data_IF_284884453168
#
_entry.id   IF_284884453168
#
_cell.length_a   1.000
_cell.length_b   1.000
_cell.length_c   1.000
_cell.angle_alpha   90.00
_cell.angle_beta   90.00
_cell.angle_gamma   90.00
#
_symmetry.space_group_name_H-M   'P 1'
#
loop_
_entity.id
_entity.type
_entity.pdbx_description
1 polymer ?
#
# COMPACT_ATOMS: atom_id res chain seq x y z
N UNK A 1 -10.07 25.22 -8.12
CA UNK A 1 -9.55 23.86 -8.35
C UNK A 1 -10.40 23.60 -9.90
N UNK A 2 -11.27 23.56 -10.57
CA UNK A 2 -12.04 23.70 -11.66
C UNK A 2 -11.94 24.70 -12.75
N UNK A 3 -11.28 25.89 -11.99
CA UNK A 3 -11.28 27.01 -13.20
C UNK A 3 -12.25 27.96 -13.66
N UNK A 4 -13.61 27.06 -13.75
CA UNK A 4 -15.00 27.58 -13.73
C UNK A 4 -15.46 28.47 -12.80
N UNK A 5 -16.04 29.85 -12.77
CA UNK A 5 -16.49 30.66 -11.79
C UNK A 5 -18.04 30.11 -11.49
N UNK A 6 -18.32 30.43 -10.23
CA UNK A 6 -19.80 29.77 -9.85
C UNK A 6 -20.18 30.14 -10.33
N UNK A 7 -20.58 31.83 -10.56
CA UNK A 7 -21.57 32.23 -11.45
C UNK A 7 -22.18 31.82 -12.65
N UNK A 8 -21.13 30.95 -12.98
CA UNK A 8 -21.18 30.57 -14.58
C UNK A 8 -21.85 29.14 -14.33
N UNK A 9 -21.93 28.57 -13.07
CA UNK A 9 -22.57 27.00 -12.67
C UNK A 9 -24.09 27.51 -12.13
N UNK A 10 -23.97 28.60 -11.26
CA UNK A 10 -25.31 28.60 -9.94
C UNK A 10 -26.34 29.05 -11.38
N UNK A 11 -27.47 27.95 -10.95
CA UNK A 11 -28.73 27.57 -11.42
C UNK A 11 -28.60 27.04 -12.95
N UNK A 12 -27.55 26.39 -12.93
CA UNK A 12 -27.21 25.63 -14.47
C UNK A 12 -27.08 24.10 -14.05
N UNK A 13 -27.54 23.39 -15.00
CA UNK A 13 -27.46 22.02 -15.43
C UNK A 13 -26.34 21.41 -15.71
N UNK A 14 -25.14 22.57 -16.28
CA UNK A 14 -24.36 22.30 -17.07
C UNK A 14 -22.80 21.65 -15.71
N UNK A 15 -23.02 21.46 -14.71
CA UNK A 15 -21.81 21.31 -13.50
C UNK A 15 -20.68 20.33 -14.43
N UNK A 16 -21.21 19.39 -15.43
CA UNK A 16 -20.36 18.25 -16.03
C UNK A 16 -19.18 18.60 -16.71
N UNK A 17 -19.54 20.38 -17.02
CA UNK A 17 -18.54 21.07 -17.57
C UNK A 17 -16.99 21.36 -17.15
N UNK A 18 -17.33 21.53 -15.49
CA UNK A 18 -16.17 21.15 -14.38
C UNK A 18 -15.51 20.79 -14.32
N UNK A 19 -15.94 19.30 -15.22
CA UNK A 19 -15.14 18.30 -14.74
C UNK A 19 -14.68 17.40 -16.25
N UNK A 20 -15.33 17.21 -17.49
CA UNK A 20 -15.55 16.52 -18.45
C UNK A 20 -15.35 17.55 -19.61
N UNK A 21 -14.62 16.84 -20.68
CA UNK A 21 -14.96 18.06 -22.22
C UNK A 21 -16.34 17.12 -22.72
N UNK A 22 -16.93 16.39 -22.42
CA UNK A 22 -18.07 16.10 -22.85
C UNK A 22 -19.54 16.44 -21.65
N UNK A 23 -20.68 16.28 -22.30
CA UNK A 23 -21.70 16.31 -21.68
C UNK A 23 -21.72 14.64 -21.30
N UNK A 24 -22.15 14.85 -19.56
CA UNK A 24 -22.37 13.34 -18.95
C UNK A 24 -22.76 13.93 -17.53
N UNK A 25 -23.48 13.14 -16.97
CA UNK A 25 -24.08 13.34 -15.34
C UNK A 25 -22.84 12.92 -14.41
N UNK A 26 -22.58 14.05 -13.59
CA UNK A 26 -22.04 13.69 -12.71
C UNK A 26 -22.48 12.62 -11.56
N UNK A 27 -21.51 13.14 -10.47
CA UNK A 27 -22.12 11.36 -9.38
C UNK A 27 -23.42 12.14 -8.43
N UNK A 28 -23.28 13.23 -8.33
CA UNK A 28 -24.74 14.09 -7.94
C UNK A 28 -25.60 14.16 -8.73
N UNK A 29 -25.89 13.92 -9.87
CA UNK A 29 -27.06 13.50 -10.85
C UNK A 29 -27.52 12.58 -10.86
N UNK A 30 -26.78 11.52 -10.39
CA UNK A 30 -27.32 10.20 -10.55
C UNK A 30 -27.58 9.56 -9.13
N UNK A 31 -27.71 10.38 -8.59
CA UNK A 31 -28.09 10.14 -6.98
C UNK A 31 -29.04 10.75 -7.24
N UNK A 32 -29.80 12.25 -7.49
CA UNK A 32 -30.54 12.81 -7.74
C UNK A 32 -31.80 12.04 -8.09
N UNK A 33 -30.83 11.41 -9.61
CA UNK A 33 -32.12 10.56 -10.33
C UNK A 33 -32.68 9.29 -9.96
N UNK A 34 -31.91 9.11 -8.86
CA UNK A 34 -31.94 7.79 -7.98
C UNK A 34 -31.40 6.22 -8.58
N UNK A 35 -30.54 6.87 -9.47
CA UNK A 35 -29.84 5.38 -10.30
C UNK A 35 -29.48 4.36 -10.14
N UNK A 36 -29.69 3.41 -9.99
CA UNK A 36 -28.97 1.96 -9.92
C UNK A 36 -27.56 1.84 -10.12
N UNK A 37 -27.01 0.86 -9.39
CA UNK A 37 -26.03 1.00 -9.01
C UNK A 37 -24.45 0.35 -11.12
N UNK A 38 -26.09 -0.13 -11.45
CA UNK A 38 -25.12 -0.80 -12.87
C UNK A 38 -25.21 0.60 -13.79
N UNK A 39 -25.88 1.87 -13.47
CA UNK A 39 -26.38 2.68 -14.65
C UNK A 39 -25.00 3.84 -13.99
N UNK A 40 -24.61 3.68 -12.82
CA UNK A 40 -23.86 4.52 -12.29
C UNK A 40 -22.28 3.84 -12.88
N UNK A 41 -22.57 2.71 -12.64
CA UNK A 41 -21.57 1.78 -13.16
C UNK A 41 -20.64 1.99 -15.00
N UNK A 42 -21.83 2.29 -15.69
CA UNK A 42 -22.05 2.96 -17.11
C UNK A 42 -20.94 4.30 -17.07
N UNK A 43 -20.90 4.69 -16.16
CA UNK A 43 -20.08 5.83 -16.41
C UNK A 43 -18.30 6.43 -15.00
N UNK A 44 -18.64 5.16 -14.55
CA UNK A 44 -17.38 4.93 -13.19
C UNK A 44 -16.62 3.79 -13.54
N UNK A 45 -17.21 2.81 -14.24
CA UNK A 45 -16.21 1.36 -15.05
C UNK A 45 -15.56 1.07 -13.60
N UNK A 46 -16.50 0.59 -12.22
CA UNK A 46 -16.08 0.04 -10.92
C UNK A 46 -15.05 0.89 -10.42
N UNK A 47 -15.13 2.20 -10.87
CA UNK A 47 -13.98 3.51 -9.50
C UNK A 47 -15.12 3.49 -8.83
N UNK A 48 -16.15 3.00 -8.11
CA UNK A 48 -16.95 3.64 -7.05
C UNK A 48 -17.27 2.63 -6.27
N UNK A 49 -18.16 3.04 -4.98
CA UNK A 49 -18.00 2.33 -4.41
C UNK A 49 -19.19 2.86 -3.48
N UNK A 50 -20.34 2.31 -2.53
CA UNK A 50 -20.79 2.81 -1.32
C UNK A 50 -20.09 3.26 0.02
N UNK A 51 -20.55 4.18 0.11
CA UNK A 51 -19.76 4.94 1.22
C UNK A 51 -19.92 4.22 2.74
N UNK A 52 -19.18 4.03 3.08
CA UNK A 52 -19.20 3.22 4.32
C UNK A 52 -19.49 4.17 6.14
N UNK A 53 -19.32 5.31 5.57
CA UNK A 53 -19.78 6.63 6.82
C UNK A 53 -20.92 7.16 6.85
N UNK A 54 -21.21 7.50 5.38
CA UNK A 54 -22.66 7.89 5.43
C UNK A 54 -23.77 6.87 4.19
N UNK A 55 -24.69 7.06 5.16
CA UNK A 55 -25.95 6.17 4.40
C UNK A 55 -26.59 6.94 2.78
N UNK A 56 -26.93 5.87 2.11
CA UNK A 56 -27.04 6.52 0.65
C UNK A 56 -25.96 7.10 -0.47
N UNK A 57 -25.01 7.42 0.09
CA UNK A 57 -23.78 7.63 -0.58
C UNK A 57 -22.99 7.22 -1.82
N UNK A 58 -22.12 8.00 -2.38
CA UNK A 58 -21.13 6.85 -2.81
C UNK A 58 -19.84 7.43 -2.92
N UNK A 59 -18.91 6.79 -3.26
CA UNK A 59 -17.59 7.58 -3.30
C UNK A 59 -16.83 6.83 -4.60
N UNK A 60 -15.94 7.78 -5.10
CA UNK A 60 -15.20 7.47 -5.94
C UNK A 60 -13.75 7.87 -6.51
N UNK A 61 -12.50 7.53 -6.76
CA UNK A 61 -11.52 8.07 -7.25
C UNK A 61 -11.26 8.19 -8.72
N UNK A 62 -11.15 9.25 -9.26
CA UNK A 62 -10.93 9.21 -10.46
C UNK A 62 -9.49 10.66 -10.52
N UNK A 63 -9.09 10.10 -11.85
CA UNK A 63 -8.09 11.21 -12.53
C UNK A 63 -8.12 12.01 -13.24
N UNK A 64 -8.72 13.01 -13.39
CA UNK A 64 -8.70 14.39 -14.22
C UNK A 64 -7.36 15.19 -14.75
N UNK A 65 -7.01 14.32 -16.01
CA UNK A 65 -6.05 15.44 -16.70
C UNK A 65 -6.16 16.96 -16.83
N UNK A 66 -7.78 17.56 -17.41
CA UNK A 66 -7.20 18.77 -17.14
C UNK A 66 -7.20 20.07 -16.52
N UNK A 67 -7.27 19.26 -14.74
CA UNK A 67 -6.77 20.02 -13.99
C UNK A 67 -5.92 20.49 -13.51
N UNK A 68 -5.24 21.36 -13.49
CA UNK A 68 -4.31 21.88 -12.68
C UNK A 68 -3.18 21.90 -14.32
N UNK A 69 -1.59 21.60 -13.36
CA UNK A 69 -0.52 21.30 -14.22
C UNK A 69 -0.30 19.99 -13.98
N UNK A 70 -0.36 18.88 -15.05
CA UNK A 70 -0.28 17.61 -15.05
C UNK A 70 -1.39 16.52 -14.63
N UNK A 71 -2.39 17.33 -14.16
CA UNK A 71 -3.88 16.85 -13.83
C UNK A 71 -3.64 16.73 -11.99
N UNK A 72 -4.95 15.73 -11.78
CA UNK A 72 -5.23 15.35 -10.49
C UNK A 72 -5.66 14.74 -10.29
N UNK A 73 -5.85 13.84 -9.40
CA UNK A 73 -6.41 12.52 -8.60
C UNK A 73 -7.28 13.24 -7.43
N UNK A 74 -8.71 12.83 -7.83
CA UNK A 74 -9.93 13.54 -6.80
C UNK A 74 -10.67 12.51 -6.63
N UNK A 75 -10.67 12.46 -5.22
CA UNK A 75 -11.98 11.64 -4.46
C UNK A 75 -12.96 12.36 -4.27
N UNK A 76 -13.74 11.92 -4.40
CA UNK A 76 -15.59 12.65 -4.38
C UNK A 76 -16.32 11.99 -3.43
N UNK A 77 -17.38 12.11 -3.18
CA UNK A 77 -18.63 11.29 -2.28
C UNK A 77 -19.69 12.33 -2.95
N UNK A 78 -20.86 11.44 -3.45
CA UNK A 78 -21.66 12.34 -3.45
C UNK A 78 -22.97 11.64 -2.88
N UNK A 79 -23.94 12.35 -1.83
CA UNK A 79 -24.93 12.06 -1.19
C UNK A 79 -26.21 12.80 -1.40
N UNK A 80 -27.56 12.09 -1.25
CA UNK A 80 -28.93 12.73 -1.73
C UNK A 80 -29.13 13.03 -0.54
N UNK A 81 -29.65 14.56 -0.58
CA UNK A 81 -30.32 15.44 0.28
C UNK A 81 -31.82 15.33 0.01
N UNK A 82 -32.14 14.93 1.54
CA UNK A 82 -33.87 14.29 1.94
C UNK A 82 -34.91 15.51 2.56
N UNK A 83 -35.99 15.52 2.46
CA UNK A 83 -36.39 16.08 3.62
C UNK A 83 -37.26 15.43 4.73
N UNK A 84 -37.75 16.32 5.21
CA UNK A 84 -38.68 15.73 6.81
C UNK A 84 -39.28 14.33 6.35
N UNK A 85 -39.79 14.11 4.88
CA UNK A 85 -41.16 13.58 4.36
C UNK A 85 -39.99 11.84 3.77
N UNK A 86 -38.80 12.21 3.91
CA UNK A 86 -37.99 11.30 2.98
C UNK A 86 -37.23 11.25 1.45
N UNK A 87 -37.85 12.25 1.15
CA UNK A 87 -38.23 12.28 -0.50
C UNK A 87 -36.56 13.36 -0.69
N UNK A 88 -36.08 12.69 -2.14
CA UNK A 88 -34.84 13.65 -2.58
C UNK A 88 -35.24 14.75 -3.12
N UNK A 89 -34.61 15.86 -2.51
CA UNK A 89 -34.96 17.05 -2.77
C UNK A 89 -33.47 18.02 -3.56
N UNK A 90 -32.59 16.97 -3.57
CA UNK A 90 -31.08 17.55 -3.94
C UNK A 90 -30.09 16.40 -3.77
N UNK A 91 -28.92 16.65 -3.96
CA UNK A 91 -27.53 15.74 -4.25
C UNK A 91 -26.28 16.75 -3.50
N UNK A 92 -25.92 16.46 -2.81
CA UNK A 92 -24.25 16.98 -2.13
C UNK A 92 -23.17 16.33 -2.55
N UNK A 93 -22.52 17.12 -3.65
CA UNK A 93 -20.84 16.52 -3.66
C UNK A 93 -20.03 17.00 -3.90
N UNK A 94 -18.98 16.16 -2.80
CA UNK A 94 -17.39 16.83 -1.66
C UNK A 94 -16.77 16.70 -2.87
N UNK A 95 -15.29 17.22 -3.42
CA UNK A 95 -14.30 16.74 -3.99
C UNK A 95 -12.72 17.50 -3.42
N UNK A 96 -12.17 16.08 -3.11
CA UNK A 96 -10.83 16.13 -2.58
C UNK A 96 -10.03 15.96 -3.23
N UNK A 97 -8.55 16.70 -3.34
CA UNK A 97 -7.26 16.14 -4.20
C UNK A 97 -6.40 15.71 -3.23
N UNK A 98 -6.25 14.88 -4.08
CA UNK A 98 -5.38 13.14 -3.23
C UNK A 98 -3.98 13.16 -3.87
N UNK A 99 -4.08 13.71 -4.84
CA UNK A 99 -2.80 14.01 -5.93
C UNK A 99 -1.86 13.88 -5.19
N UNK A 100 -1.05 14.61 -3.75
CA UNK A 100 0.06 14.13 -2.87
C UNK A 100 0.16 12.37 -2.55
N UNK A 101 -1.21 12.65 -2.00
CA UNK A 101 -1.40 10.99 -1.23
C UNK A 101 -1.32 10.13 -2.23
N UNK A 102 -1.77 10.34 -3.51
CA UNK A 102 -1.80 8.77 -4.70
C UNK A 102 -0.05 9.19 -4.73
N UNK A 103 0.58 10.22 -4.86
CA UNK A 103 2.02 10.35 -5.50
C UNK A 103 3.16 9.85 -4.63
N UNK A 104 2.88 10.30 -3.03
CA UNK A 104 4.06 9.77 -2.15
C UNK A 104 3.69 7.91 -2.20
N UNK A 105 2.49 7.35 -2.12
CA UNK A 105 2.01 5.97 -2.29
C UNK A 105 2.71 5.18 -3.05
N UNK A 106 2.82 6.14 -4.29
CA UNK A 106 3.36 5.83 -5.73
C UNK A 106 4.96 5.34 -5.38
N UNK A 107 5.55 6.82 -4.85
CA UNK A 107 7.22 6.44 -4.63
C UNK A 107 7.56 5.53 -3.85
N UNK A 108 6.46 5.22 -2.67
CA UNK A 108 6.85 4.21 -1.81
C UNK A 108 6.89 3.28 -2.10
N UNK A 109 6.12 2.70 -2.90
CA UNK A 109 5.85 1.37 -3.77
C UNK A 109 6.88 1.29 -4.36
N UNK A 110 7.44 2.37 -5.33
CA UNK A 110 8.60 2.19 -6.43
C UNK A 110 10.31 1.99 -5.07
N UNK A 111 10.17 2.23 -4.46
CA UNK A 111 11.76 2.44 -3.76
C UNK A 111 11.25 0.85 -2.80
N UNK A 112 10.41 0.18 -2.53
CA UNK A 112 10.19 -1.45 -1.55
C UNK A 112 10.42 -2.08 -3.30
N UNK A 113 9.68 -1.95 -4.29
CA UNK A 113 9.94 -2.78 -5.17
C UNK A 113 12.02 -2.35 -5.67
N UNK A 114 12.13 -1.32 -5.74
CA UNK A 114 13.65 -1.21 -6.14
C UNK A 114 14.90 -2.40 -5.06
N UNK A 115 14.23 -1.50 -3.61
CA UNK A 115 14.78 -2.27 -2.28
C UNK A 115 15.24 -4.03 -2.67
N UNK A 116 14.13 -4.61 -3.04
CA UNK A 116 13.15 -6.22 -3.29
C UNK A 116 14.46 -6.29 -4.51
N UNK A 117 14.47 -5.29 -5.59
CA UNK A 117 15.57 -6.05 -6.42
C UNK A 117 17.11 -5.78 -6.27
N UNK A 118 17.19 -5.07 -5.37
CA UNK A 118 18.63 -5.21 -4.70
C UNK A 118 19.16 -6.17 -4.55
N UNK A 119 18.17 -6.65 -3.43
CA UNK A 119 18.39 -7.83 -1.98
C UNK A 119 18.37 -8.91 -3.10
N UNK A 120 17.10 -9.10 -4.02
CA UNK A 120 17.08 -10.41 -4.78
C UNK A 120 17.96 -10.99 -6.11
N UNK A 121 18.45 -9.46 -6.10
CA UNK A 121 20.13 -9.13 -7.56
C UNK A 121 21.31 -9.53 -6.66
N UNK A 122 21.22 -9.22 -5.40
CA UNK A 122 23.03 -9.80 -4.63
C UNK A 122 23.27 -11.12 -4.43
N UNK A 123 24.58 -11.62 -5.12
CA UNK A 123 25.54 -12.42 -5.36
C UNK A 123 25.88 -13.01 -3.71
N UNK A 124 25.69 -12.19 -2.31
CA UNK A 124 25.63 -12.75 -0.92
C UNK A 124 24.02 -12.95 -0.53
N UNK A 125 24.52 -14.38 -0.50
CA UNK A 125 23.27 -14.90 0.39
C UNK A 125 22.32 -13.99 1.61
N UNK A 126 21.30 -13.08 1.27
CA UNK A 126 20.97 -12.41 1.90
C UNK A 126 19.46 -12.94 2.79
N UNK A 127 19.10 -12.88 4.13
CA UNK A 127 17.65 -13.17 3.73
C UNK A 127 17.31 -12.07 5.19
N UNK A 128 16.05 -11.74 4.98
CA UNK A 128 15.32 -10.45 5.95
C UNK A 128 14.20 -11.40 6.41
N UNK A 129 14.07 -11.20 8.08
CA UNK A 129 13.27 -11.39 8.64
C UNK A 129 12.28 -10.32 9.18
N UNK A 130 10.89 -10.25 9.72
CA UNK A 130 10.11 -9.01 10.12
C UNK A 130 10.05 -9.65 12.05
N UNK A 131 9.49 -8.37 12.17
CA UNK A 131 9.24 -8.39 14.07
C UNK A 131 8.46 -9.37 14.52
N UNK A 132 8.04 -10.52 13.35
CA UNK A 132 7.26 -11.53 14.43
C UNK A 132 8.10 -12.93 13.93
N UNK A 133 9.64 -12.68 13.26
CA UNK A 133 10.48 -13.73 12.85
C UNK A 133 10.01 -14.61 11.72
N UNK A 134 8.98 -13.71 10.80
CA UNK A 134 8.86 -14.78 9.43
C UNK A 134 9.69 -14.09 8.44
N UNK A 135 9.79 -14.72 7.75
CA UNK A 135 10.84 -14.44 6.87
C UNK A 135 10.43 -13.53 5.40
N UNK A 136 10.72 -12.57 5.52
CA UNK A 136 9.72 -11.35 4.23
C UNK A 136 10.54 -11.35 3.06
N UNK A 137 12.08 -11.88 3.36
CA UNK A 137 13.11 -11.88 1.55
C UNK A 137 13.94 -12.61 2.21
N UNK A 138 14.00 -13.85 0.97
CA UNK A 138 15.02 -15.17 0.86
C UNK A 138 15.37 -14.92 -0.47
N UNK A 139 16.48 -14.08 -0.93
CA UNK A 139 17.04 -14.16 -2.45
C UNK A 139 17.84 -15.39 -3.01
N UNK A 140 17.89 -15.38 -4.55
CA UNK A 140 18.39 -16.49 -5.02
C UNK A 140 20.12 -16.94 -4.48
N UNK A 141 20.51 -16.02 -3.77
CA UNK A 141 22.17 -16.61 -3.30
C UNK A 141 21.94 -17.79 -2.18
N UNK A 142 20.34 -17.51 -1.20
CA UNK A 142 20.72 -18.08 -0.57
C UNK A 142 19.64 -19.40 -0.74
N UNK A 143 18.63 -19.32 -1.68
CA UNK A 143 18.40 -21.00 -2.20
C UNK A 143 19.71 -21.49 -2.88
N UNK A 144 20.14 -21.11 -3.57
CA UNK A 144 21.49 -21.59 -4.09
C UNK A 144 22.99 -22.30 -3.21
N UNK A 145 22.56 -21.47 -1.73
CA UNK A 145 23.33 -22.06 -0.64
C UNK A 145 23.02 -23.28 0.17
N UNK A 146 21.30 -22.93 0.27
CA UNK A 146 20.62 -23.88 1.46
C UNK A 146 20.23 -24.85 0.73
N UNK A 147 19.73 -24.65 -0.84
CA UNK A 147 18.97 -25.37 -1.46
C UNK A 147 17.46 -25.24 -1.20
N UNK A 148 17.08 -24.81 -0.25
CA UNK A 148 15.86 -24.21 0.01
C UNK A 148 15.46 -22.77 -0.65
N UNK A 149 13.89 -23.46 -1.24
CA UNK A 149 13.28 -22.15 -2.27
C UNK A 149 12.73 -21.24 -1.72
N UNK A 150 12.61 -19.82 -1.71
CA UNK A 150 12.08 -19.03 -1.26
C UNK A 150 10.95 -19.11 -0.99
N UNK A 151 9.86 -19.95 -1.58
CA UNK A 151 8.69 -19.86 -1.88
C UNK A 151 8.14 -21.01 -0.46
N UNK A 152 8.97 -21.74 -0.30
CA UNK A 152 8.93 -22.56 1.46
C UNK A 152 9.38 -22.01 2.19
N UNK A 153 10.44 -20.58 2.78
CA UNK A 153 10.41 -20.07 3.87
C UNK A 153 10.11 -19.03 3.40
N UNK A 154 9.38 -18.12 3.29
CA UNK A 154 8.84 -16.86 3.10
C UNK A 154 7.54 -16.54 3.75
N UNK A 155 7.17 -15.87 4.67
CA UNK A 155 6.55 -16.03 5.28
C UNK A 155 5.93 -16.80 6.70
N UNK A 156 7.48 -17.50 7.19
CA UNK A 156 7.04 -18.67 7.95
C UNK A 156 8.25 -18.29 8.89
N UNK A 157 8.85 -18.90 10.00
CA UNK A 157 9.54 -18.96 10.81
C UNK A 157 10.35 -19.84 11.04
N UNK A 158 10.77 -20.78 9.96
CA UNK A 158 11.40 -21.69 9.96
C UNK A 158 12.75 -21.59 9.33
N UNK A 159 12.94 -20.74 8.77
CA UNK A 159 14.12 -20.37 8.24
C UNK A 159 15.56 -21.09 8.54
N UNK A 160 15.74 -21.52 10.62
CA UNK A 160 17.04 -21.69 11.29
C UNK A 160 16.76 -22.74 10.37
N UNK A 161 15.88 -23.88 9.88
CA UNK A 161 15.93 -25.06 9.12
C UNK A 161 16.43 -25.30 8.18
N UNK A 162 16.95 -24.59 7.12
CA UNK A 162 18.16 -24.34 6.18
C UNK A 162 19.04 -24.33 6.75
N UNK A 163 19.29 -24.29 7.97
CA UNK A 163 20.95 -23.84 8.42
C UNK A 163 21.42 -24.52 9.69
N UNK A 164 20.49 -25.08 10.15
CA UNK A 164 20.58 -26.01 11.62
C UNK A 164 19.85 -27.78 11.35
N UNK A 165 20.22 -28.41 12.51
CA UNK A 165 19.40 -29.64 12.27
C UNK A 165 18.28 -29.40 13.52
N UNK A 166 18.46 -28.86 14.75
CA UNK A 166 17.78 -28.50 15.28
C UNK A 166 16.99 -27.09 15.64
N UNK A 167 16.44 -26.63 16.10
CA UNK A 167 15.38 -25.54 16.32
C UNK A 167 16.11 -24.90 16.83
N UNK A 168 16.91 -23.77 16.63
CA UNK A 168 17.42 -22.66 17.57
C UNK A 168 17.67 -21.42 16.62
N UNK A 169 17.63 -20.04 17.65
CA UNK A 169 17.23 -18.74 16.75
C UNK A 169 18.62 -18.21 16.09
N UNK A 170 18.46 -17.94 14.81
CA UNK A 170 19.65 -17.50 13.95
C UNK A 170 20.07 -16.13 15.01
N UNK A 171 21.25 -15.58 14.41
CA UNK A 171 21.63 -13.70 14.17
C UNK A 171 20.56 -13.24 14.40
N UNK A 172 19.62 -12.84 13.43
CA UNK A 172 18.72 -11.91 13.03
C UNK A 172 17.77 -11.93 14.30
N UNK A 173 17.35 -13.14 14.45
CA UNK A 173 16.42 -13.57 15.71
C UNK A 173 17.09 -13.17 17.07
N UNK A 174 17.94 -13.05 17.18
CA UNK A 174 18.64 -12.31 18.93
C UNK A 174 18.37 -11.02 18.51
N UNK A 175 18.50 -10.78 17.24
CA UNK A 175 18.80 -9.16 16.76
C UNK A 175 17.22 -8.40 16.90
N UNK A 176 16.57 -9.11 16.95
CA UNK A 176 14.57 -8.88 16.40
C UNK A 176 14.50 -9.07 17.87
N UNK A 177 14.75 -9.98 19.29
CA UNK A 177 14.64 -9.89 20.58
C UNK A 177 15.28 -8.84 21.21
N UNK A 178 16.40 -8.41 20.67
CA UNK A 178 17.52 -7.41 21.67
C UNK A 178 17.46 -8.18 22.60
N UNK A 179 17.96 -9.70 22.77
CA UNK A 179 18.74 -9.86 23.80
C UNK A 179 20.22 -9.35 23.90
N UNK A 180 20.44 -9.88 25.53
CA UNK A 180 21.62 -9.48 25.78
C UNK A 180 22.97 -10.51 25.40
N UNK A 181 24.10 -9.35 25.16
CA UNK A 181 25.55 -9.86 24.47
C UNK A 181 25.76 -11.29 25.51
N UNK A 182 25.45 -11.42 26.46
CA UNK A 182 25.70 -12.92 27.26
C UNK A 182 25.10 -14.28 26.29
N UNK A 183 23.52 -13.70 25.98
CA UNK A 183 22.75 -15.02 25.19
C UNK A 183 23.38 -14.88 23.84
N UNK A 184 24.10 -14.09 23.34
CA UNK A 184 24.47 -14.23 21.97
C UNK A 184 25.49 -14.74 22.01
N UNK A 185 26.67 -14.57 23.05
CA UNK A 185 27.65 -15.38 23.49
C UNK A 185 27.65 -17.20 23.98
N UNK A 186 27.02 -16.96 24.52
CA UNK A 186 25.98 -18.62 24.93
C UNK A 186 25.93 -19.78 23.51
N UNK A 187 25.56 -18.67 22.27
CA UNK A 187 25.12 -19.64 21.17
C UNK A 187 26.13 -19.71 20.41
N UNK A 188 26.71 -18.42 20.38
CA UNK A 188 27.88 -18.45 19.14
C UNK A 188 29.32 -18.34 20.08
N UNK A 189 29.65 -18.97 21.15
CA UNK A 189 30.73 -19.37 21.87
C UNK A 189 31.64 -18.27 21.88
N UNK A 190 31.75 -16.95 22.05
CA UNK A 190 32.69 -16.14 21.68
C UNK A 190 33.07 -15.61 20.38
N UNK A 191 32.39 -16.75 19.02
CA UNK A 191 32.54 -16.63 17.82
C UNK A 191 31.75 -15.51 17.45
N UNK A 192 31.83 -14.01 17.61
CA UNK A 192 31.03 -13.31 17.45
C UNK A 192 31.41 -11.69 18.07
N UNK A 193 31.02 -10.73 16.95
CA UNK A 193 31.63 -9.38 17.28
C UNK A 193 30.60 -8.33 16.74
N UNK A 194 30.79 -6.97 17.09
CA UNK A 194 29.94 -6.11 16.84
C UNK A 194 30.38 -5.70 15.37
N UNK A 195 29.78 -5.20 14.56
CA UNK A 195 30.28 -4.69 13.26
C UNK A 195 31.05 -3.61 13.21
N UNK A 196 31.73 -3.17 12.50
CA UNK A 196 32.75 -1.83 12.31
C UNK A 196 32.16 -0.79 11.71
N UNK A 197 31.33 -1.43 10.48
CA UNK A 197 30.80 -0.91 9.40
C UNK A 197 29.24 -0.36 9.97
N UNK A 198 28.20 -1.27 10.34
CA UNK A 198 26.87 -1.02 10.64
C UNK A 198 26.67 -1.03 11.82
N UNK A 199 26.46 0.25 12.08
CA UNK A 199 25.96 0.20 13.78
C UNK A 199 24.54 -0.81 14.48
N UNK A 200 25.14 -1.16 15.46
CA UNK A 200 23.77 -2.42 16.05
C UNK A 200 23.98 -3.64 14.93
N UNK A 201 24.67 -3.60 14.16
CA UNK A 201 24.75 -5.31 13.31
C UNK A 201 26.02 -5.98 14.46
N UNK A 202 25.70 -7.55 13.84
CA UNK A 202 26.39 -8.25 14.57
C UNK A 202 27.16 -9.15 13.76
N UNK A 203 28.37 -9.87 13.30
CA UNK A 203 29.04 -10.59 13.02
C UNK A 203 29.75 -11.61 13.40
N UNK A 204 29.13 -13.04 13.15
CA UNK A 204 29.51 -13.70 13.64
C UNK A 204 29.99 -15.19 12.30
N UNK A 205 30.59 -16.03 12.72
CA UNK A 205 31.78 -17.20 12.10
C UNK A 205 31.14 -18.48 12.55
N UNK A 206 29.90 -19.22 11.84
CA UNK A 206 29.57 -20.46 12.01
C UNK A 206 29.81 -21.82 10.97
N UNK A 207 29.61 -22.88 11.63
CA UNK A 207 29.89 -24.26 10.34
C UNK A 207 28.12 -24.76 10.34
N UNK A 208 27.80 -25.17 8.72
CA UNK A 208 26.55 -25.23 8.32
C UNK A 208 26.87 -26.61 8.16
N UNK A 209 26.62 -27.42 8.87
CA UNK A 209 26.87 -28.89 8.88
C UNK A 209 25.69 -29.54 7.65
N UNK A 210 26.04 -29.32 6.06
CA UNK A 210 25.17 -30.08 5.06
C UNK A 210 24.64 -31.17 5.56
#
# INVERSE_FOLDING_TARGET
LTGVPAAEMIGRSEQWRAFYDTARPIMADLVVDGVLESGIDLYYHGKFSRSLLIDDAYEAEDFFPAFGEGGRWLFFTAAALRNAEGEVIGAIETLQDITERRRAEAALREKEAYLAQIVEGSSVPTMVIDARHQVSHWNRACEALTGTLAANVIGTSEHWQSFYRSQRPMLADLIVNNVSEKEVDRLYHGRYRHSLLIAGAYEAEDFFPT
#
